data_IF_025490308697
#
_entry.id   IF_025490308697
#
_cell.length_a   1.000
_cell.length_b   1.000
_cell.length_c   1.000
_cell.angle_alpha   90.00
_cell.angle_beta   90.00
_cell.angle_gamma   90.00
#
_symmetry.space_group_name_H-M   'P 1'
#
loop_
_entity.id
_entity.type
_entity.pdbx_description
1 polymer ?
#
# COMPACT_ATOMS: atom_id res chain seq x y z
N UNK A 1 16.61 9.52 2.09
CA UNK A 1 15.22 8.39 1.57
C UNK A 1 16.02 8.09 0.15
N UNK A 2 16.21 6.79 -0.27
CA UNK A 2 16.63 5.90 -1.39
C UNK A 2 15.58 5.04 -1.43
N UNK A 3 14.99 5.11 -2.74
CA UNK A 3 13.42 4.02 -3.63
C UNK A 3 14.68 2.93 -3.72
N UNK A 4 13.81 1.96 -2.96
CA UNK A 4 14.70 0.68 -3.55
C UNK A 4 13.50 0.19 -4.71
N UNK A 5 12.71 -0.29 -4.54
CA UNK A 5 11.44 -0.44 -5.69
C UNK A 5 10.21 -0.24 -5.94
N UNK A 6 9.79 0.16 -6.75
CA UNK A 6 8.58 0.45 -6.98
C UNK A 6 7.85 -0.56 -7.71
N UNK A 7 6.22 -0.72 -7.56
CA UNK A 7 5.40 -1.70 -8.54
C UNK A 7 4.17 -1.47 -8.31
N UNK A 8 3.59 -1.40 -9.53
CA UNK A 8 2.34 -1.20 -10.07
C UNK A 8 1.79 -2.43 -10.04
N UNK A 9 0.17 -2.82 -10.01
CA UNK A 9 -0.60 -3.95 -9.90
C UNK A 9 -2.00 -3.29 -10.04
N UNK A 10 -2.49 -4.07 -11.07
CA UNK A 10 -4.41 -3.97 -11.21
C UNK A 10 -4.56 -4.72 -10.12
N UNK A 11 -5.51 -3.57 -9.30
CA UNK A 11 -6.45 -3.38 -8.15
C UNK A 11 -7.76 -3.37 -8.35
N UNK A 12 -8.54 -4.07 -9.21
CA UNK A 12 -9.70 -4.52 -9.66
C UNK A 12 -10.03 -5.74 -10.60
N UNK A 13 -10.57 -6.75 -10.04
CA UNK A 13 -10.94 -8.12 -10.86
C UNK A 13 -12.43 -7.43 -11.96
N UNK A 14 -12.92 -6.26 -12.24
CA UNK A 14 -13.99 -5.77 -12.99
C UNK A 14 -13.52 -4.74 -14.05
N UNK A 15 -12.22 -3.78 -13.81
CA UNK A 15 -11.60 -3.10 -14.72
C UNK A 15 -10.20 -2.53 -14.36
N UNK A 16 -9.55 -2.73 -15.86
CA UNK A 16 -8.13 -2.83 -16.01
C UNK A 16 -7.34 -1.50 -16.02
N UNK A 17 -8.19 -0.54 -15.86
CA UNK A 17 -7.35 1.00 -15.44
C UNK A 17 -7.33 1.06 -14.06
N UNK A 18 -8.26 0.13 -13.39
CA UNK A 18 -8.04 0.26 -11.65
C UNK A 18 -7.16 -0.03 -11.16
N UNK A 19 -5.48 1.01 -10.88
CA UNK A 19 -4.61 0.40 -11.16
C UNK A 19 -4.18 0.83 -9.43
N UNK A 20 -3.19 0.25 -8.73
CA UNK A 20 -2.97 0.32 -7.69
C UNK A 20 -1.00 0.41 -7.30
N UNK A 21 -0.23 1.35 -6.50
CA UNK A 21 0.78 1.13 -6.70
C UNK A 21 1.79 0.95 -5.37
N UNK A 22 2.89 0.57 -4.83
CA UNK A 22 3.34 0.45 -3.79
C UNK A 22 5.34 0.76 -3.85
N UNK A 23 6.21 1.13 -3.43
CA UNK A 23 7.27 1.07 -3.54
C UNK A 23 8.05 0.92 -2.08
N UNK A 24 8.81 0.54 -2.21
CA UNK A 24 9.74 0.21 -0.51
C UNK A 24 10.83 0.98 -1.17
N UNK A 25 11.56 1.64 0.06
CA UNK A 25 12.70 1.74 0.14
C UNK A 25 13.54 2.00 1.50
N UNK A 26 14.60 2.95 2.14
CA UNK A 26 15.46 2.94 2.94
C UNK A 26 16.17 4.19 3.20
N UNK A 27 16.24 4.57 4.44
CA UNK A 27 17.00 5.84 4.91
C UNK A 27 17.76 5.27 5.83
N UNK A 28 18.70 5.19 5.82
CA UNK A 28 20.30 4.60 6.85
C UNK A 28 20.44 5.78 7.81
N UNK A 29 20.36 7.03 7.24
CA UNK A 29 20.52 8.58 8.50
C UNK A 29 19.38 7.85 9.48
N UNK A 30 17.86 7.98 8.65
CA UNK A 30 16.95 7.85 10.05
C UNK A 30 16.33 6.57 10.50
N UNK A 31 17.40 5.10 10.20
CA UNK A 31 17.22 4.12 10.74
C UNK A 31 15.96 3.46 10.33
N UNK A 32 14.97 3.69 9.12
CA UNK A 32 13.47 3.21 8.81
C UNK A 32 13.69 2.54 7.38
N UNK A 33 12.91 1.51 7.58
CA UNK A 33 12.68 1.15 5.83
C UNK A 33 11.01 1.94 5.87
N UNK A 34 10.79 2.16 4.49
CA UNK A 34 9.77 2.78 3.97
C UNK A 34 9.02 1.70 3.18
N UNK A 35 7.77 1.69 3.81
CA UNK A 35 6.89 1.20 2.25
C UNK A 35 5.63 2.07 2.57
N UNK A 36 5.59 2.53 1.56
CA UNK A 36 4.20 3.71 0.83
C UNK A 36 3.96 3.05 -0.54
N UNK A 37 1.95 3.16 0.04
CA UNK A 37 1.09 2.36 -0.84
C UNK A 37 0.37 3.65 -1.01
N UNK A 38 -0.03 3.82 -2.57
CA UNK A 38 -1.10 4.60 -3.11
C UNK A 38 -2.20 3.30 -3.34
N UNK A 39 -3.40 4.02 -2.85
CA UNK A 39 -4.30 3.19 -3.00
C UNK A 39 -5.29 3.29 -4.51
N UNK A 40 -5.97 2.60 -4.86
CA UNK A 40 -6.58 2.88 -6.28
C UNK A 40 -7.03 3.42 -7.00
N UNK A 41 -6.54 3.53 -8.25
CA UNK A 41 -6.64 4.83 -9.52
C UNK A 41 -6.96 4.50 -10.54
N UNK A 42 -8.03 5.44 -11.17
CA UNK A 42 -8.53 5.28 -12.18
C UNK A 42 -10.04 5.85 -12.41
N UNK A 43 -10.55 5.76 -13.79
CA UNK A 43 -11.83 6.16 -13.68
C UNK A 43 -12.57 5.49 -13.11
N UNK A 44 -13.01 3.98 -12.80
CA UNK A 44 -13.67 3.29 -12.55
C UNK A 44 -13.38 3.21 -11.09
N UNK A 45 -12.60 3.65 -10.24
CA UNK A 45 -11.69 3.34 -9.04
C UNK A 45 -13.13 3.29 -8.26
N UNK A 46 -14.27 4.52 -8.14
CA UNK A 46 -15.52 4.76 -7.61
C UNK A 46 -15.90 3.60 -7.53
N UNK A 47 -16.35 2.87 -8.47
CA UNK A 47 -17.41 1.56 -8.74
C UNK A 47 -17.01 0.42 -8.12
N UNK A 48 -15.37 0.39 -8.86
CA UNK A 48 -15.01 -0.86 -7.66
C UNK A 48 -15.17 -1.03 -6.25
N UNK A 49 -14.99 0.28 -5.59
CA UNK A 49 -14.89 0.78 -4.26
C UNK A 49 -16.45 0.23 -3.81
N UNK A 50 -17.51 0.84 -4.36
CA UNK A 50 -18.44 0.97 -3.98
C UNK A 50 -19.13 -0.69 -4.16
N UNK A 51 -19.08 -1.47 -5.55
CA UNK A 51 -19.47 -2.51 -5.73
C UNK A 51 -18.61 -3.45 -4.68
N UNK A 52 -17.66 -3.94 -4.68
CA UNK A 52 -16.66 -4.40 -3.60
C UNK A 52 -16.85 -4.25 -2.43
N UNK A 53 -16.61 -3.34 -2.13
CA UNK A 53 -16.98 -2.32 -0.58
C UNK A 53 -18.23 -3.25 0.45
N UNK A 54 -19.23 -2.78 -0.39
CA UNK A 54 -20.56 -2.95 -0.16
C UNK A 54 -20.88 -4.80 -0.41
N UNK A 55 -21.17 -5.20 -1.44
CA UNK A 55 -21.15 -6.90 -1.97
C UNK A 55 -20.36 -7.44 -0.94
N UNK A 56 -19.38 -7.34 -0.79
CA UNK A 56 -18.60 -8.10 -0.16
C UNK A 56 -17.41 -8.07 1.42
N UNK A 57 -18.32 -6.75 2.33
CA UNK A 57 -18.34 -5.86 3.13
C UNK A 57 -16.85 -5.79 4.05
N UNK A 58 -16.50 -6.41 4.97
CA UNK A 58 -15.29 -6.50 5.95
C UNK A 58 -14.91 -8.01 5.82
N UNK A 59 -13.50 -8.27 5.70
CA UNK A 59 -12.85 -9.54 5.88
C UNK A 59 -11.58 -9.23 7.04
N UNK A 60 -11.16 -10.15 7.88
CA UNK A 60 -10.67 -10.25 8.76
C UNK A 60 -9.07 -9.54 8.39
N UNK A 61 -8.11 -9.14 9.08
CA UNK A 61 -6.83 -8.28 8.58
C UNK A 61 -5.89 -8.94 9.65
N UNK A 62 -4.77 -9.66 9.38
CA UNK A 62 -3.66 -9.73 9.91
C UNK A 62 -4.16 -10.15 11.77
N UNK A 63 -5.28 -10.68 12.08
CA UNK A 63 -5.60 -10.72 13.39
C UNK A 63 -5.92 -9.44 14.02
N UNK A 64 -5.83 -8.21 14.02
CA UNK A 64 -6.05 -7.06 14.69
C UNK A 64 -7.40 -6.34 14.42
N UNK A 65 -8.17 -6.73 13.46
CA UNK A 65 -9.38 -6.42 13.38
C UNK A 65 -9.74 -6.87 11.91
N UNK A 66 -10.73 -5.90 11.42
CA UNK A 66 -11.36 -6.43 10.09
C UNK A 66 -11.07 -5.22 8.86
N UNK A 67 -10.79 -5.25 7.93
CA UNK A 67 -10.52 -3.99 6.63
C UNK A 67 -11.73 -4.66 5.93
N UNK A 68 -12.66 -3.44 4.83
CA UNK A 68 -13.22 -3.90 3.72
C UNK A 68 -12.71 -4.44 2.56
N UNK A 69 -13.31 -5.43 2.21
CA UNK A 69 -12.73 -6.41 0.95
C UNK A 69 -11.97 -5.90 0.43
N UNK A 70 -12.35 -4.77 -0.83
CA UNK A 70 -11.61 -3.82 -1.32
C UNK A 70 -10.23 -3.20 -1.19
N UNK A 71 -9.98 -3.14 -0.05
CA UNK A 71 -8.45 -2.38 0.18
C UNK A 71 -7.83 -3.69 0.85
N UNK A 72 -8.42 -4.74 1.42
CA UNK A 72 -7.55 -5.89 1.35
C UNK A 72 -7.29 -6.59 0.04
N UNK A 73 -7.89 -6.63 -0.80
CA UNK A 73 -7.68 -7.04 -2.38
C UNK A 73 -6.19 -6.42 -2.63
N UNK A 74 -7.11 -5.03 -2.50
CA UNK A 74 -5.82 -4.54 -3.57
C UNK A 74 -4.53 -4.53 -2.86
N UNK A 75 -4.58 -4.63 -1.43
CA UNK A 75 -3.52 -4.59 -0.47
C UNK A 75 -2.79 -5.69 -1.04
N UNK A 76 -3.19 -7.09 -1.01
CA UNK A 76 -2.52 -8.79 -0.99
C UNK A 76 -2.21 -8.33 -2.76
N UNK A 77 -2.72 -8.04 -4.05
CA UNK A 77 -2.42 -7.66 -5.26
C UNK A 77 -0.85 -7.08 -5.32
N UNK A 78 -0.46 -6.25 -4.41
CA UNK A 78 1.09 -5.68 -4.17
C UNK A 78 1.72 -6.44 -3.45
N UNK A 79 1.43 -6.93 -2.28
CA UNK A 79 1.86 -7.69 -1.62
C UNK A 79 2.69 -8.69 -2.38
N UNK A 80 1.34 -9.42 -2.47
CA UNK A 80 2.46 -10.83 -3.64
C UNK A 80 2.49 -10.91 -4.97
N UNK A 81 2.25 -9.19 -5.43
CA UNK A 81 2.73 -8.67 -6.30
C UNK A 81 4.60 -8.58 -6.26
N UNK A 82 5.02 -8.83 -5.12
CA UNK A 82 6.57 -8.71 -4.93
C UNK A 82 6.86 -7.42 -3.90
N UNK A 83 5.70 -6.60 -3.45
CA UNK A 83 6.21 -5.47 -2.53
C UNK A 83 6.84 -6.27 -1.29
N UNK A 84 6.08 -7.19 -0.70
CA UNK A 84 6.38 -8.08 0.48
C UNK A 84 7.46 -8.31 0.45
N UNK A 85 8.11 -9.24 -0.54
CA UNK A 85 9.66 -9.59 -1.10
C UNK A 85 10.29 -8.31 -0.92
N UNK A 86 10.61 -7.46 -1.97
CA UNK A 86 10.89 -6.06 -1.42
C UNK A 86 11.58 -5.89 -0.55
N UNK A 87 10.49 -6.11 0.88
CA UNK A 87 10.57 -4.89 1.87
C UNK A 87 11.68 -6.60 2.79
N UNK A 88 11.29 -7.40 2.70
CA UNK A 88 12.14 -8.52 3.19
C UNK A 88 13.73 -8.09 2.63
N UNK A 89 14.21 -8.11 1.39
CA UNK A 89 15.33 -7.71 1.03
C UNK A 89 16.07 -6.37 1.39
N UNK A 90 15.00 -5.30 1.85
CA UNK A 90 15.76 -4.31 1.89
C UNK A 90 15.86 -4.22 3.34
N UNK A 91 15.32 -5.12 4.20
CA UNK A 91 15.80 -5.46 5.75
C UNK A 91 16.79 -6.51 5.75
N UNK A 92 16.76 -7.41 5.33
CA UNK A 92 18.49 -8.04 5.37
C UNK A 92 19.66 -7.96 4.67
N UNK A 93 19.33 -7.38 3.55
CA UNK A 93 20.78 -6.30 3.08
C UNK A 93 21.40 -5.35 3.36
N UNK A 94 19.92 -4.54 3.33
CA UNK A 94 20.66 -2.57 3.89
C UNK A 94 20.35 -2.66 5.14
N UNK A 95 19.58 -3.08 5.92
CA UNK A 95 19.02 -2.49 7.31
C UNK A 95 19.80 -3.62 8.63
N UNK A 96 19.51 -4.98 8.28
CA UNK A 96 19.99 -5.76 9.28
C UNK A 96 21.86 -5.64 9.90
N UNK A 97 22.92 -4.46 9.36
CA UNK A 97 23.67 -4.01 10.14
C UNK A 97 23.23 -3.44 11.35
N UNK A 98 22.15 -2.73 11.78
CA UNK A 98 21.72 -2.34 13.04
C UNK A 98 19.67 -2.43 13.50
N UNK A 99 19.16 -2.68 14.49
CA UNK A 99 17.70 -2.68 14.42
C UNK A 99 17.16 -1.57 14.23
N UNK A 100 16.73 -1.41 12.66
CA UNK A 100 15.44 -0.52 12.33
C UNK A 100 14.12 -0.90 13.23
N UNK A 101 13.42 0.58 13.05
CA UNK A 101 11.82 0.09 12.85
C UNK A 101 11.36 0.45 11.42
N UNK A 102 10.04 -0.57 11.15
CA UNK A 102 9.31 -0.42 9.84
C UNK A 102 8.24 0.62 9.86
N UNK A 103 8.19 1.65 9.04
CA UNK A 103 7.48 2.67 9.01
C UNK A 103 7.00 2.87 7.63
N UNK A 104 5.03 2.58 7.92
CA UNK A 104 3.95 2.34 6.28
C UNK A 104 3.79 3.98 6.64
N UNK A 105 3.92 4.54 5.27
CA UNK A 105 2.64 5.42 5.22
C UNK A 105 1.84 5.56 4.07
N UNK A 106 0.48 5.80 4.36
CA UNK A 106 -0.16 5.91 3.51
C UNK A 106 -0.52 7.13 2.58
N UNK A 107 -0.26 7.50 1.96
CA UNK A 107 -0.01 8.76 0.94
C UNK A 107 -1.85 8.76 0.37
N UNK A 108 -2.80 9.08 0.89
CA UNK A 108 -4.00 9.53 0.88
C UNK A 108 -3.27 11.16 -0.24
N UNK A 109 -3.89 11.44 -1.51
CA UNK A 109 -3.65 12.56 -2.15
C UNK A 109 -4.87 13.27 -2.03
N UNK A 110 -5.62 13.05 -0.42
CA UNK A 110 -6.24 14.46 -0.25
C UNK A 110 -5.82 16.02 -0.29
N UNK A 111 -6.25 16.80 -1.29
CA UNK A 111 -5.66 18.14 -1.50
C UNK A 111 -6.08 18.80 -0.14
N UNK A 112 -4.87 19.34 0.32
CA UNK A 112 -5.06 20.31 2.06
C UNK A 112 -6.13 21.47 1.57
N UNK A 113 -7.40 21.87 1.28
CA UNK A 113 -8.34 22.77 1.81
C UNK A 113 -8.10 23.23 2.96
N UNK A 114 -7.06 23.90 3.62
CA UNK A 114 -6.89 24.92 4.11
C UNK A 114 -8.71 25.38 4.64
N UNK A 115 -9.24 24.85 5.70
CA UNK A 115 -10.52 25.77 6.31
C UNK A 115 -10.14 26.73 7.51
N UNK A 116 -9.52 27.81 7.51
CA UNK A 116 -9.51 28.72 8.35
C UNK A 116 -11.16 28.76 8.87
N UNK A 117 -11.51 28.56 9.91
CA UNK A 117 -11.71 29.52 10.94
C UNK A 117 -11.49 29.41 12.26
#
# INVERSE_FOLDING_TARGET
MKVYKHREANCSFLFSDVTCAGFTGYDTTRKLIVLSIRGSHGVHQYYDLWKVGNENGTVPFLGVGRVTKVFHDNFESLWYGGLGEDTQVDREERYMGSRGAVYARNTKHIGAHRASI
#
